data_IF_656986168844
#
_entry.id   IF_656986168844
#
_cell.length_a   1.000
_cell.length_b   1.000
_cell.length_c   1.000
_cell.angle_alpha   90.00
_cell.angle_beta   90.00
_cell.angle_gamma   90.00
#
_symmetry.space_group_name_H-M   'P 1'
#
loop_
_entity.id
_entity.type
_entity.pdbx_description
1 polymer ?
#
# COMPACT_ATOMS: atom_id res chain seq x y z
N UNK A 1 -20.85 -57.43 36.99
CA UNK A 1 -19.61 -57.43 35.91
C UNK A 1 -20.46 -56.77 34.61
N UNK A 2 -21.36 -57.28 34.45
CA UNK A 2 -22.26 -55.79 33.21
C UNK A 2 -22.51 -54.88 33.42
N UNK A 3 -22.74 -54.46 34.59
CA UNK A 3 -23.05 -52.82 34.52
C UNK A 3 -21.44 -51.73 34.53
N UNK A 4 -20.89 -52.28 35.65
CA UNK A 4 -19.72 -51.57 35.02
C UNK A 4 -18.87 -51.48 33.69
N UNK A 5 -19.24 -52.53 32.83
CA UNK A 5 -18.76 -52.53 31.02
C UNK A 5 -19.51 -51.20 31.17
N UNK A 6 -21.12 -51.40 30.94
CA UNK A 6 -21.84 -50.54 30.57
C UNK A 6 -21.01 -48.91 31.12
N UNK A 7 -20.80 -48.62 31.51
CA UNK A 7 -20.73 -47.58 32.69
C UNK A 7 -19.23 -47.07 31.94
N UNK A 8 -18.29 -47.91 32.08
CA UNK A 8 -17.40 -47.71 31.11
C UNK A 8 -17.10 -47.36 29.57
N UNK A 9 -18.45 -48.02 28.74
CA UNK A 9 -18.46 -47.71 26.94
C UNK A 9 -18.96 -46.27 27.01
N UNK A 10 -20.14 -45.81 28.06
CA UNK A 10 -20.67 -44.76 28.20
C UNK A 10 -19.93 -43.63 28.26
N UNK A 11 -18.56 -43.76 29.28
CA UNK A 11 -17.11 -43.04 29.73
C UNK A 11 -16.49 -42.70 27.95
N UNK A 12 -16.35 -43.57 27.88
CA UNK A 12 -15.59 -43.67 26.21
C UNK A 12 -16.21 -42.70 25.36
N UNK A 13 -17.39 -43.03 24.89
CA UNK A 13 -18.53 -42.42 23.90
C UNK A 13 -18.68 -40.42 24.57
N UNK A 14 -18.68 -40.53 25.81
CA UNK A 14 -18.51 -38.66 26.47
C UNK A 14 -17.16 -38.27 26.27
N UNK A 15 -15.77 -39.12 26.03
CA UNK A 15 -14.78 -38.34 26.06
C UNK A 15 -14.24 -38.34 24.35
N UNK A 16 -14.67 -39.17 23.45
CA UNK A 16 -14.66 -39.01 22.29
C UNK A 16 -15.10 -37.72 21.29
N UNK A 17 -16.84 -37.74 22.47
CA UNK A 17 -17.47 -36.36 21.79
C UNK A 17 -16.73 -35.26 22.13
N UNK A 18 -16.23 -34.74 22.79
CA UNK A 18 -15.34 -34.04 23.27
C UNK A 18 -14.22 -33.96 22.77
N UNK A 19 -13.33 -34.05 21.71
CA UNK A 19 -12.57 -34.12 21.10
C UNK A 19 -12.84 -33.37 19.81
N UNK A 20 -14.24 -33.39 19.40
CA UNK A 20 -14.96 -32.41 18.11
C UNK A 20 -14.09 -30.74 17.92
N UNK A 21 -12.84 -30.43 18.44
CA UNK A 21 -12.51 -28.90 18.43
C UNK A 21 -13.06 -28.51 17.28
N UNK A 22 -14.04 -27.72 17.10
CA UNK A 22 -14.68 -26.79 15.71
C UNK A 22 -13.04 -25.95 15.32
N UNK A 23 -12.27 -26.76 14.35
CA UNK A 23 -10.99 -25.73 14.09
C UNK A 23 -11.48 -24.98 13.11
N UNK A 24 -11.67 -23.36 13.29
CA UNK A 24 -11.89 -22.86 12.71
C UNK A 24 -10.82 -22.84 11.58
N UNK A 25 -11.23 -22.86 9.83
CA UNK A 25 -10.32 -23.19 9.09
C UNK A 25 -10.02 -21.28 8.92
N UNK A 26 -9.05 -20.88 9.66
CA UNK A 26 -8.51 -19.38 9.23
C UNK A 26 -7.88 -19.67 8.10
N UNK A 27 -8.08 -18.97 6.83
CA UNK A 27 -7.19 -18.53 5.77
C UNK A 27 -6.26 -17.92 6.05
N UNK A 28 -4.80 -18.80 5.25
CA UNK A 28 -3.48 -18.05 6.04
C UNK A 28 -3.38 -16.79 5.32
N UNK A 29 -2.76 -16.30 5.88
CA UNK A 29 -1.86 -14.76 5.70
C UNK A 29 -1.07 -15.08 4.12
N UNK A 30 -1.19 -14.41 3.52
CA UNK A 30 -1.20 -14.05 1.73
C UNK A 30 -0.04 -12.72 1.99
N UNK A 31 0.96 -12.78 1.07
CA UNK A 31 1.95 -12.01 0.64
C UNK A 31 2.09 -11.59 -0.95
N UNK A 32 2.13 -9.85 -0.85
CA UNK A 32 2.86 -9.56 -2.31
C UNK A 32 3.44 -8.72 -2.32
N UNK A 33 4.55 -9.16 -3.42
CA UNK A 33 5.46 -7.59 -3.53
C UNK A 33 4.61 -6.74 -4.34
N UNK A 34 4.87 -5.40 -4.02
CA UNK A 34 3.76 -4.14 -4.54
C UNK A 34 4.33 -2.75 -3.95
N UNK A 35 4.40 -1.78 -4.15
CA UNK A 35 4.35 -0.38 -4.19
C UNK A 35 6.49 -0.56 -3.81
N UNK A 36 6.79 -1.16 -4.02
CA UNK A 36 8.64 -1.40 -3.57
C UNK A 36 8.46 -2.08 -2.16
N UNK A 37 7.52 -2.46 -2.14
CA UNK A 37 7.54 -3.20 -0.36
C UNK A 37 6.58 -4.51 -0.24
N UNK A 38 6.61 -5.28 0.38
CA UNK A 38 6.25 -6.63 0.89
C UNK A 38 4.75 -6.16 1.47
N UNK A 39 3.66 -6.49 0.79
CA UNK A 39 2.28 -6.05 1.63
C UNK A 39 1.84 -7.92 2.22
N UNK A 40 1.51 -7.56 3.15
CA UNK A 40 1.02 -8.71 3.84
C UNK A 40 -0.22 -8.60 4.38
N UNK A 41 -1.45 -9.32 3.93
CA UNK A 41 -2.92 -9.12 4.23
C UNK A 41 -3.17 -10.41 5.27
N UNK A 42 -3.90 -10.16 6.36
CA UNK A 42 -4.47 -11.05 7.38
C UNK A 42 -5.87 -11.41 7.68
N UNK A 43 -6.79 -12.13 7.31
CA UNK A 43 -7.83 -12.05 6.97
C UNK A 43 -8.47 -13.00 8.35
N UNK A 44 -9.19 -12.34 9.16
CA UNK A 44 -9.35 -13.25 10.58
C UNK A 44 -10.63 -13.58 10.24
N UNK A 45 -11.72 -13.35 9.99
CA UNK A 45 -13.03 -13.80 9.66
C UNK A 45 -13.23 -13.88 8.38
N UNK A 46 -14.41 -15.26 7.86
CA UNK A 46 -14.87 -15.15 6.59
C UNK A 46 -13.76 -14.83 5.38
N UNK A 47 -12.77 -14.77 5.63
CA UNK A 47 -11.49 -15.31 4.27
C UNK A 47 -11.87 -15.60 3.49
N UNK A 48 -11.63 -15.55 2.29
CA UNK A 48 -11.72 -16.67 0.88
C UNK A 48 -10.45 -15.82 0.12
N UNK A 49 -9.85 -17.04 -0.36
CA UNK A 49 -9.13 -16.28 -1.72
C UNK A 49 -9.62 -15.49 -2.58
N UNK A 50 -10.60 -15.42 -2.72
CA UNK A 50 -11.27 -14.86 -3.62
C UNK A 50 -10.96 -13.15 -3.19
N UNK A 51 -11.11 -13.30 -1.95
CA UNK A 51 -11.27 -11.81 -1.34
C UNK A 51 -9.82 -11.13 -1.09
N UNK A 52 -8.48 -12.60 -1.32
CA UNK A 52 -7.11 -11.88 -1.14
C UNK A 52 -6.55 -11.47 -2.85
N UNK A 53 -6.81 -12.28 -3.89
CA UNK A 53 -7.09 -11.64 -5.26
C UNK A 53 -8.10 -10.43 -5.94
N UNK A 54 -8.59 -10.17 -4.92
CA UNK A 54 -9.58 -8.63 -5.20
C UNK A 54 -8.32 -7.96 -4.29
N UNK A 55 -8.71 -8.32 -2.77
CA UNK A 55 -7.47 -7.09 -2.49
C UNK A 55 -6.00 -6.86 -3.03
N UNK A 56 -5.23 -7.71 -3.79
CA UNK A 56 -3.89 -7.65 -4.44
C UNK A 56 -4.46 -6.80 -5.63
N UNK A 57 -5.59 -7.53 -6.06
CA UNK A 57 -5.95 -6.57 -7.66
C UNK A 57 -6.09 -4.72 -7.30
N UNK A 58 -6.60 -4.45 -6.31
CA UNK A 58 -6.79 -3.37 -6.14
C UNK A 58 -5.52 -2.60 -5.90
N UNK A 59 -4.70 -3.44 -4.61
CA UNK A 59 -3.36 -2.82 -4.67
C UNK A 59 -2.22 -2.89 -5.81
N UNK A 60 -2.30 -3.75 -6.83
CA UNK A 60 -1.93 -3.55 -7.64
C UNK A 60 -2.51 -2.20 -9.15
N UNK A 61 -3.74 -1.88 -8.66
CA UNK A 61 -4.28 -0.81 -9.60
C UNK A 61 -3.91 0.47 -8.72
N UNK A 62 -3.79 0.72 -7.94
CA UNK A 62 -3.28 1.10 -6.78
C UNK A 62 -1.55 2.24 -7.49
N UNK A 63 -1.05 0.58 -7.49
CA UNK A 63 0.49 0.63 -7.44
C UNK A 63 0.60 1.84 -9.27
N UNK A 64 -0.28 0.83 -9.85
CA UNK A 64 -0.31 1.14 -11.47
C UNK A 64 -0.83 2.72 -11.53
N UNK A 65 -1.44 3.31 -10.57
CA UNK A 65 -2.14 4.96 -10.94
C UNK A 65 -0.52 5.95 -10.12
N UNK A 66 -0.08 5.16 -8.72
CA UNK A 66 0.92 6.14 -7.88
C UNK A 66 2.11 6.14 -8.38
N UNK A 67 2.86 4.79 -9.24
CA UNK A 67 4.23 4.40 -9.09
C UNK A 67 4.83 5.57 -9.59
N UNK A 68 6.20 5.97 -9.40
CA UNK A 68 6.98 6.97 -9.81
C UNK A 68 7.89 6.16 -11.25
N UNK A 69 7.78 4.74 -11.27
CA UNK A 69 8.75 3.83 -12.19
C UNK A 69 7.78 3.52 -13.04
N UNK A 70 6.77 3.42 -13.23
CA UNK A 70 5.62 2.97 -14.37
C UNK A 70 5.05 4.61 -15.05
N UNK A 71 5.70 3.92 -16.26
CA UNK A 71 5.77 5.21 -17.26
C UNK A 71 4.76 5.85 -17.82
N UNK A 72 3.34 5.18 -18.01
CA UNK A 72 1.85 5.53 -17.99
C UNK A 72 1.06 6.18 -16.53
N UNK A 73 1.58 5.71 -15.32
CA UNK A 73 1.25 6.52 -14.38
C UNK A 73 0.46 7.76 -14.43
N UNK A 74 -0.23 8.24 -13.38
CA UNK A 74 -0.46 9.25 -13.10
C UNK A 74 0.18 10.29 -12.64
N UNK A 75 1.21 9.80 -11.36
CA UNK A 75 1.88 10.56 -10.88
C UNK A 75 3.06 10.79 -11.75
N UNK A 76 3.65 9.58 -12.85
CA UNK A 76 4.45 10.00 -14.13
C UNK A 76 3.84 10.78 -15.39
N UNK A 77 2.75 10.91 -15.36
CA UNK A 77 2.06 12.06 -16.29
C UNK A 77 2.16 13.44 -15.83
N UNK A 78 1.44 13.43 -14.42
CA UNK A 78 2.03 15.04 -13.77
C UNK A 78 3.41 15.24 -13.92
N UNK A 79 4.23 14.46 -13.41
CA UNK A 79 5.48 15.16 -13.69
C UNK A 79 6.18 15.63 -14.75
N UNK A 80 5.87 14.65 -16.06
CA UNK A 80 6.28 14.88 -17.50
C UNK A 80 5.58 16.04 -17.75
N UNK A 81 4.54 16.63 -17.40
CA UNK A 81 3.86 17.51 -18.09
C UNK A 81 4.21 18.93 -17.29
N UNK A 82 4.12 18.98 -15.86
CA UNK A 82 4.58 19.73 -14.95
C UNK A 82 4.69 21.07 -15.57
N UNK A 83 4.05 22.14 -15.80
CA UNK A 83 4.69 23.22 -16.09
C UNK A 83 4.49 23.61 -18.16
N UNK A 84 3.74 22.39 -18.76
CA UNK A 84 3.85 22.09 -19.79
C UNK A 84 1.94 22.15 -20.22
N UNK A 85 1.45 21.53 -19.87
CA UNK A 85 0.03 21.48 -19.68
C UNK A 85 -0.53 20.55 -18.57
N UNK A 86 -2.32 21.05 -18.16
CA UNK A 86 -3.20 20.15 -17.22
C UNK A 86 -3.03 19.06 -17.82
N UNK A 87 -3.36 17.75 -16.84
CA UNK A 87 -3.21 16.44 -16.77
C UNK A 87 -4.86 16.32 -16.33
N UNK A 88 -5.48 15.58 -17.19
CA UNK A 88 -6.46 14.57 -17.06
C UNK A 88 -6.57 13.33 -15.79
N UNK A 89 -6.80 13.17 -14.58
CA UNK A 89 -6.28 12.40 -13.59
C UNK A 89 -7.67 11.63 -12.96
N UNK A 90 -7.59 10.60 -12.25
CA UNK A 90 -8.70 9.56 -11.70
C UNK A 90 -9.11 10.57 -10.36
N UNK A 91 -10.42 10.51 -10.02
CA UNK A 91 -10.78 10.89 -8.38
C UNK A 91 -9.59 10.18 -7.61
N UNK A 92 -9.21 8.97 -7.24
CA UNK A 92 -8.73 8.68 -6.49
C UNK A 92 -7.23 9.32 -6.61
N UNK A 93 -6.56 9.52 -7.46
CA UNK A 93 -5.23 10.68 -7.30
C UNK A 93 -5.54 12.11 -7.47
N UNK A 94 -6.94 12.73 -7.72
CA UNK A 94 -7.32 13.46 -7.11
C UNK A 94 -7.48 14.17 -5.67
N UNK A 95 -8.11 13.04 -5.04
CA UNK A 95 -8.17 13.32 -3.85
C UNK A 95 -6.81 12.84 -2.96
N UNK A 96 -6.10 11.81 -3.18
CA UNK A 96 -4.41 12.47 -2.68
C UNK A 96 -3.73 13.15 -3.24
N UNK A 97 -4.01 13.81 -3.89
CA UNK A 97 -2.70 15.15 -4.12
C UNK A 97 -3.73 16.24 -3.68
N UNK A 98 -5.15 16.38 -3.67
CA UNK A 98 -5.76 17.57 -2.94
C UNK A 98 -5.57 16.95 -0.92
N UNK A 99 -5.84 16.04 -0.54
CA UNK A 99 -5.43 15.84 0.99
C UNK A 99 -3.75 16.03 1.19
N UNK A 100 -2.84 15.87 0.27
CA UNK A 100 -1.54 16.21 0.15
C UNK A 100 -1.19 17.25 0.23
N UNK A 101 -2.15 18.69 -0.49
CA UNK A 101 -1.96 20.07 -0.26
C UNK A 101 -2.40 20.34 0.74
N UNK A 102 -3.41 19.45 1.63
CA UNK A 102 -4.06 20.48 2.80
C UNK A 102 -3.08 19.99 3.85
N UNK A 103 -2.26 18.72 3.84
CA UNK A 103 -1.11 18.10 4.35
C UNK A 103 -0.01 19.12 4.41
N UNK A 104 0.41 19.46 3.57
CA UNK A 104 1.28 20.56 2.99
C UNK A 104 1.27 21.98 3.77
N UNK A 105 -0.26 22.70 3.81
CA UNK A 105 -0.99 24.10 4.22
C UNK A 105 -0.41 23.56 6.02
N UNK A 106 -1.34 22.42 6.25
CA UNK A 106 -0.88 22.75 8.18
C UNK A 106 0.24 22.14 8.46
N UNK A 107 1.04 21.69 7.92
CA UNK A 107 2.86 21.59 7.99
C UNK A 107 3.72 22.49 7.61
N UNK A 108 3.09 23.70 7.34
CA UNK A 108 3.68 24.72 6.84
C UNK A 108 5.03 24.54 5.68
N UNK A 109 4.41 23.59 4.93
CA UNK A 109 5.73 23.16 4.13
C UNK A 109 6.72 22.18 4.26
N UNK A 110 6.60 21.64 5.57
CA UNK A 110 7.78 20.55 6.23
C UNK A 110 7.59 19.03 5.73
N UNK A 111 6.01 18.87 4.97
CA UNK A 111 5.54 18.07 4.10
C UNK A 111 5.55 18.62 2.91
N UNK A 112 5.96 18.01 1.79
CA UNK A 112 5.15 18.84 0.28
C UNK A 112 5.29 17.91 -0.80
N UNK A 113 4.31 17.75 -1.28
CA UNK A 113 4.09 16.55 -2.47
C UNK A 113 4.82 17.02 -3.84
N UNK A 114 5.31 18.27 -3.75
CA UNK A 114 5.81 18.47 -5.15
C UNK A 114 7.38 18.27 -5.18
N UNK A 115 7.76 17.77 -3.94
CA UNK A 115 9.37 17.75 -4.14
C UNK A 115 10.19 16.46 -5.40
N UNK A 116 9.42 16.15 -6.29
CA UNK A 116 9.93 15.32 -6.99
C UNK A 116 11.35 15.84 -7.93
N UNK A 117 11.65 17.08 -7.83
CA UNK A 117 12.28 17.54 -8.43
C UNK A 117 13.72 17.70 -7.87
N UNK A 118 13.66 17.55 -6.54
CA UNK A 118 15.00 17.52 -5.63
C UNK A 118 15.00 15.87 -5.25
N UNK A 119 14.04 15.09 -5.28
CA UNK A 119 14.17 13.49 -5.69
C UNK A 119 14.80 12.87 -6.66
N UNK A 120 14.63 13.69 -7.56
CA UNK A 120 15.60 13.29 -9.02
C UNK A 120 16.51 13.68 -8.83
N UNK A 121 16.79 14.55 -8.29
CA UNK A 121 18.20 14.97 -8.12
C UNK A 121 19.10 14.28 -7.56
N UNK A 122 18.99 13.28 -6.39
CA UNK A 122 19.76 13.12 -5.53
C UNK A 122 19.66 11.95 -6.14
N UNK A 123 18.81 10.78 -7.17
CA UNK A 123 18.98 9.79 -7.63
C UNK A 123 18.61 8.82 -6.54
N UNK A 124 17.91 8.89 -5.45
CA UNK A 124 17.82 7.82 -4.29
C UNK A 124 17.34 6.77 -5.01
N UNK A 125 18.40 5.31 -5.01
CA UNK A 125 17.61 4.43 -5.44
C UNK A 125 17.62 3.59 -6.63
N UNK A 126 18.46 5.02 -7.65
CA UNK A 126 19.12 4.57 -8.95
C UNK A 126 20.39 4.43 -8.94
N UNK A 127 20.85 3.86 -10.21
CA UNK A 127 21.99 3.91 -10.83
C UNK A 127 22.96 5.02 -10.81
N UNK A 128 22.31 6.17 -10.82
CA UNK A 128 22.63 7.69 -10.61
C UNK A 128 22.38 8.50 -9.03
N UNK A 129 22.32 7.45 -8.40
CA UNK A 129 22.01 8.06 -6.96
C UNK A 129 24.02 8.69 -6.11
N UNK A 130 24.07 10.00 -5.93
CA UNK A 130 24.58 10.89 -6.01
C UNK A 130 24.54 12.14 -4.71
N UNK A 131 25.51 12.61 -4.22
CA UNK A 131 25.03 13.77 -3.42
C UNK A 131 25.36 15.24 -4.39
N UNK A 132 24.20 16.17 -4.27
CA UNK A 132 23.90 17.08 -5.13
C UNK A 132 24.80 18.21 -4.33
N UNK A 133 25.20 19.16 -5.36
CA UNK A 133 25.96 20.29 -4.63
C UNK A 133 24.70 20.95 -4.04
N UNK A 134 25.09 22.09 -3.51
CA UNK A 134 23.99 23.55 -2.74
C UNK A 134 23.56 24.08 -3.68
N UNK A 135 23.99 24.27 -5.01
CA UNK A 135 23.45 25.06 -6.20
C UNK A 135 22.72 24.09 -6.52
N UNK A 136 22.92 22.82 -7.21
CA UNK A 136 21.64 22.34 -8.01
C UNK A 136 20.91 22.16 -6.44
N UNK A 137 20.67 21.79 -5.77
CA UNK A 137 19.73 21.68 -4.69
C UNK A 137 18.93 23.14 -4.35
N UNK A 138 19.29 24.22 -4.63
CA UNK A 138 18.59 25.61 -4.59
C UNK A 138 17.97 25.61 -6.08
N UNK A 139 18.82 25.07 -7.01
CA UNK A 139 17.99 25.11 -8.44
C UNK A 139 16.87 24.17 -8.34
N UNK A 140 17.18 22.86 -8.05
CA UNK A 140 15.44 21.90 -8.31
C UNK A 140 14.62 22.60 -6.69
N UNK A 141 14.92 23.48 -5.85
CA UNK A 141 14.04 24.14 -5.02
C UNK A 141 12.89 24.56 -5.16
N UNK A 142 13.48 25.82 -6.33
CA UNK A 142 12.81 26.58 -6.62
C UNK A 142 11.65 26.23 -7.73
N UNK A 143 11.37 24.79 -7.89
CA UNK A 143 10.55 24.06 -8.57
C UNK A 143 9.46 23.29 -7.54
N UNK A 144 9.66 22.96 -6.09
CA UNK A 144 8.72 22.39 -5.12
C UNK A 144 8.35 23.90 -4.57
N UNK A 145 7.07 23.63 -4.07
CA UNK A 145 5.94 24.38 -3.74
C UNK A 145 4.30 24.05 -4.21
N UNK A 146 3.63 24.09 -2.81
CA UNK A 146 2.16 23.63 -2.99
C UNK A 146 1.63 24.84 -3.46
N UNK A 147 1.94 26.00 -3.73
CA UNK A 147 1.50 26.87 -4.55
C UNK A 147 1.27 26.97 -5.75
N UNK A 148 2.27 25.76 -6.55
CA UNK A 148 2.49 25.59 -7.64
C UNK A 148 1.37 24.43 -8.54
N UNK A 149 0.94 23.89 -7.44
CA UNK A 149 -0.03 22.93 -7.60
C UNK A 149 -1.62 23.43 -8.21
N UNK A 150 -1.97 23.15 -9.67
CA UNK A 150 -3.32 24.10 -9.81
C UNK A 150 -4.37 23.26 -10.40
#
# INVERSE_FOLDING_TARGET
MKMFLKFKIVFIFVYLGLTISCSKKTVPSRSVVCMDTLCSVNLFEDGTEKLYEEIFARLKGLENKFSITEEESYVNLINNNAGVQPVRISEDVFNVLYLSSKVSEFTEGAFDVTANPVIRLWGINTEKERVPTQKESDNALLFVGNDRMH
#
